data_IF_897800872917
#
_entry.id   IF_897800872917
#
_cell.length_a   1.000
_cell.length_b   1.000
_cell.length_c   1.000
_cell.angle_alpha   90.00
_cell.angle_beta   90.00
_cell.angle_gamma   90.00
#
_symmetry.space_group_name_H-M   'P 1'
#
loop_
_entity.id
_entity.type
_entity.pdbx_description
1 polymer ?
#
# COMPACT_ATOMS: atom_id res chain seq x y z
N UNK A 1 12.67 10.36 0.28
CA UNK A 1 11.69 9.02 0.03
C UNK A 1 11.50 8.60 0.38
N UNK A 2 9.98 7.78 0.09
CA UNK A 2 9.84 6.62 0.94
C UNK A 2 8.42 5.95 0.30
N UNK A 3 8.50 4.92 0.33
CA UNK A 3 7.08 3.84 -0.35
C UNK A 3 6.15 3.95 0.96
N UNK A 4 5.00 3.91 0.00
CA UNK A 4 3.87 3.52 0.85
C UNK A 4 2.69 2.32 0.67
N UNK A 5 2.92 1.48 1.44
CA UNK A 5 1.80 0.70 1.19
C UNK A 5 0.94 0.65 2.06
N UNK A 6 -0.23 0.38 1.73
CA UNK A 6 -0.88 0.14 2.72
C UNK A 6 -2.60 0.04 1.30
N UNK A 7 -3.94 0.27 1.72
CA UNK A 7 -5.22 -0.24 0.72
C UNK A 7 -5.02 1.11 -0.17
N UNK A 8 -5.60 0.81 -1.07
CA UNK A 8 -5.80 1.12 -2.09
C UNK A 8 -6.15 2.85 -2.11
N UNK A 9 -7.18 2.84 -1.52
CA UNK A 9 -7.05 4.00 -0.66
C UNK A 9 -6.76 5.23 0.39
N UNK A 10 -5.66 4.44 0.92
CA UNK A 10 -4.30 5.06 1.30
C UNK A 10 -3.55 5.59 0.39
N UNK A 11 -2.71 4.40 -0.43
CA UNK A 11 -2.10 4.69 -1.56
C UNK A 11 -2.75 5.56 -2.78
N UNK A 12 -3.83 6.15 -2.74
CA UNK A 12 -4.44 6.31 -4.00
C UNK A 12 -4.82 8.53 -3.86
N UNK A 13 -5.42 8.65 -2.22
CA UNK A 13 -5.95 9.50 -2.12
C UNK A 13 -4.57 10.64 -1.48
N UNK A 14 -5.13 11.72 -1.60
CA UNK A 14 -4.49 12.75 -1.00
C UNK A 14 -4.48 12.98 0.95
N UNK A 15 -5.28 12.38 1.31
CA UNK A 15 -6.12 12.56 2.73
C UNK A 15 -4.10 11.92 3.56
N UNK A 16 -3.64 11.65 2.74
CA UNK A 16 -2.42 10.81 3.81
C UNK A 16 -1.30 10.97 2.90
N UNK A 17 -0.77 10.83 1.71
CA UNK A 17 -0.10 10.87 0.91
C UNK A 17 0.53 12.34 0.61
N UNK A 18 -0.60 13.45 -0.06
CA UNK A 18 -0.51 14.64 0.61
C UNK A 18 -0.51 15.25 2.16
N UNK A 19 -0.53 14.96 2.92
CA UNK A 19 -0.38 15.04 4.51
C UNK A 19 0.96 14.69 4.52
N UNK A 20 1.45 13.48 3.90
CA UNK A 20 2.91 13.09 4.45
C UNK A 20 4.07 14.07 3.54
N UNK A 21 3.45 14.52 2.12
CA UNK A 21 4.17 15.55 1.51
C UNK A 21 4.11 17.28 2.11
N UNK A 22 2.72 17.85 2.83
CA UNK A 22 2.67 18.95 3.11
C UNK A 22 3.05 19.27 4.25
N UNK A 23 2.95 18.09 5.01
CA UNK A 23 3.69 18.95 6.46
C UNK A 23 4.76 17.98 7.06
N UNK A 24 5.22 17.41 6.41
CA UNK A 24 6.67 16.32 6.61
C UNK A 24 7.82 16.34 5.21
N UNK A 25 7.23 17.16 4.62
CA UNK A 25 8.37 17.26 3.30
C UNK A 25 8.73 16.23 2.41
N UNK A 26 7.75 14.75 2.54
CA UNK A 26 8.13 13.49 2.08
C UNK A 26 7.83 13.80 0.50
N UNK A 27 8.62 12.59 -0.47
CA UNK A 27 8.57 12.55 -1.87
C UNK A 27 8.18 10.81 -1.44
N UNK A 28 6.46 10.22 -1.52
CA UNK A 28 5.81 9.19 -1.56
C UNK A 28 5.86 8.56 -2.95
N UNK A 29 6.34 7.48 -2.78
CA UNK A 29 6.61 6.23 -4.11
C UNK A 29 5.03 5.60 -3.52
N UNK A 30 4.60 5.38 -4.54
CA UNK A 30 3.31 3.94 -4.51
C UNK A 30 3.46 2.98 -5.64
N UNK A 31 3.16 1.76 -5.63
CA UNK A 31 3.03 0.93 -6.51
C UNK A 31 2.23 1.18 -7.89
N UNK A 32 2.41 0.95 -9.09
CA UNK A 32 1.42 0.83 -10.40
C UNK A 32 0.05 0.52 -9.98
N UNK A 33 -1.18 0.49 -10.61
CA UNK A 33 -2.70 -0.06 -10.37
C UNK A 33 -2.67 -1.14 -10.20
N UNK A 34 -2.24 -2.01 -10.97
CA UNK A 34 -2.15 -3.84 -10.93
C UNK A 34 -1.66 -4.00 -9.26
N UNK A 35 -0.26 -3.53 -8.77
CA UNK A 35 0.30 -4.19 -7.61
C UNK A 35 -0.83 -3.46 -6.44
N UNK A 36 -0.89 -2.66 -6.55
CA UNK A 36 -2.05 -1.33 -5.12
C UNK A 36 -3.52 -2.35 -5.38
N UNK A 37 -3.98 -3.15 -6.39
CA UNK A 37 -4.72 -3.97 -6.09
C UNK A 37 -5.03 -5.37 -5.67
N UNK A 38 -3.57 -5.47 -5.92
CA UNK A 38 -2.85 -6.84 -5.06
C UNK A 38 -2.55 -6.39 -3.92
N UNK A 39 -1.84 -5.63 -3.28
CA UNK A 39 -1.56 -4.98 -1.86
C UNK A 39 -3.29 -5.12 -1.31
N UNK A 40 -4.50 -4.51 -1.70
CA UNK A 40 -5.41 -4.32 -1.38
C UNK A 40 -6.08 -5.59 -0.78
N UNK A 41 -5.94 -6.57 -2.02
CA UNK A 41 -6.83 -7.47 -1.99
C UNK A 41 -6.24 -8.65 -0.44
N UNK A 42 -4.41 -8.17 -0.83
CA UNK A 42 -3.79 -9.73 0.38
C UNK A 42 -4.40 -8.98 1.69
N UNK A 43 -4.17 -7.60 2.11
CA UNK A 43 -4.91 -7.00 3.06
C UNK A 43 -6.39 -7.49 3.60
N UNK A 44 -7.45 -7.54 2.69
CA UNK A 44 -9.01 -7.32 3.33
C UNK A 44 -8.96 -9.26 3.11
N UNK A 45 -8.81 -9.65 2.20
CA UNK A 45 -8.99 -11.62 2.21
C UNK A 45 -7.88 -12.09 2.65
N UNK A 46 -7.13 -12.07 3.55
CA UNK A 46 -5.76 -12.59 4.03
C UNK A 46 -5.59 -12.03 5.16
N UNK A 47 -5.12 -10.78 5.40
CA UNK A 47 -4.07 -10.26 6.20
C UNK A 47 -5.56 -9.61 7.30
N UNK A 48 -6.56 -9.48 7.24
CA UNK A 48 -7.71 -9.03 8.11
C UNK A 48 -8.46 -10.11 8.93
N UNK A 49 -8.35 -11.23 7.94
CA UNK A 49 -8.79 -12.84 7.79
C UNK A 49 -7.92 -12.98 8.94
N UNK A 50 -6.92 -12.67 9.58
CA UNK A 50 -5.57 -13.43 10.18
C UNK A 50 -4.61 -14.69 9.17
N UNK A 51 -5.07 -14.62 8.50
CA UNK A 51 -4.07 -15.36 7.11
C UNK A 51 -3.16 -14.63 6.74
N UNK A 52 -1.69 -15.66 6.52
CA UNK A 52 -0.63 -15.14 6.02
C UNK A 52 -0.23 -16.41 4.67
N UNK A 53 -0.41 -15.89 3.44
CA UNK A 53 0.06 -16.86 2.57
C UNK A 53 1.63 -16.70 1.85
N UNK A 54 2.12 -17.60 1.66
CA UNK A 54 3.52 -17.19 1.55
C UNK A 54 4.02 -16.85 0.06
N UNK A 55 2.77 -17.21 -1.06
CA UNK A 55 2.55 -16.55 -2.16
C UNK A 55 2.55 -15.29 -2.44
N UNK A 56 1.65 -14.51 -1.25
CA UNK A 56 1.40 -13.23 -1.33
C UNK A 56 2.67 -12.20 -0.89
N UNK A 57 3.53 -13.36 -0.15
CA UNK A 57 5.19 -12.33 -0.16
C UNK A 57 5.97 -12.50 -0.62
N UNK A 58 6.24 -13.37 -1.52
CA UNK A 58 6.44 -13.13 -2.66
C UNK A 58 6.45 -12.78 -4.08
N UNK A 59 5.47 -12.67 -3.99
CA UNK A 59 4.51 -11.39 -4.94
C UNK A 59 5.36 -10.09 -5.09
N UNK A 60 6.15 -9.40 -4.05
CA UNK A 60 6.60 -8.47 -3.81
C UNK A 60 8.36 -8.88 -3.60
N UNK A 61 9.07 -9.66 -3.49
CA UNK A 61 10.62 -10.12 -3.35
C UNK A 61 11.50 -9.63 -3.97
#
# INVERSE_FOLDING_TARGET
>A
TVGLLGTRFTMEQEFYTGRLRDRHGLTVITPDAPDREIVHRIIYDELCLGRMVEESRLHYR
#
